data_IF_803973794699
#
_entry.id   IF_803973794699
#
_cell.length_a   1.000
_cell.length_b   1.000
_cell.length_c   1.000
_cell.angle_alpha   90.00
_cell.angle_beta   90.00
_cell.angle_gamma   90.00
#
_symmetry.space_group_name_H-M   'P 1'
#
loop_
_entity.id
_entity.type
_entity.pdbx_description
1 polymer ?
#
# COMPACT_ATOMS: atom_id res chain seq x y z
N UNK A 1 24.06 16.16 18.31
CA UNK A 1 23.60 16.07 17.28
C UNK A 1 22.35 16.43 17.20
N UNK A 2 22.56 17.69 16.30
CA UNK A 2 20.72 17.92 16.15
C UNK A 2 19.90 16.93 15.60
N UNK A 3 18.97 16.74 15.47
CA UNK A 3 17.57 15.89 15.34
C UNK A 3 17.50 16.21 13.62
N UNK A 4 17.97 15.47 12.63
CA UNK A 4 18.16 16.00 11.12
C UNK A 4 16.61 15.78 10.33
N UNK A 5 15.84 15.03 11.75
CA UNK A 5 14.57 14.86 10.73
C UNK A 5 13.50 15.73 11.38
N UNK A 6 12.57 16.23 10.34
CA UNK A 6 11.77 17.45 11.26
C UNK A 6 10.70 16.66 12.18
N UNK A 7 9.78 17.31 13.28
CA UNK A 7 9.42 16.81 14.42
C UNK A 7 8.09 15.52 13.56
N UNK A 8 7.82 16.29 12.81
CA UNK A 8 6.32 15.66 11.80
C UNK A 8 6.35 14.30 11.21
N UNK A 9 7.86 14.29 10.43
CA UNK A 9 8.27 13.03 10.27
C UNK A 9 8.67 12.24 10.67
N UNK A 10 10.00 12.68 11.62
CA UNK A 10 10.28 11.53 12.82
C UNK A 10 9.39 10.90 14.16
N UNK A 11 8.54 12.06 14.40
CA UNK A 11 7.56 11.72 15.56
C UNK A 11 5.95 11.39 15.47
N UNK A 12 5.87 11.77 13.97
CA UNK A 12 3.96 11.34 13.68
C UNK A 12 4.30 10.40 12.72
N UNK A 13 4.61 10.81 11.35
CA UNK A 13 4.59 10.04 9.87
C UNK A 13 5.86 8.68 10.09
N UNK A 14 6.64 8.37 10.74
CA UNK A 14 7.70 7.14 11.41
C UNK A 14 6.82 6.30 11.71
N UNK A 15 5.94 6.24 12.94
CA UNK A 15 5.19 5.27 13.71
C UNK A 15 4.13 4.86 12.76
N UNK A 16 3.26 6.16 12.21
CA UNK A 16 2.06 5.77 11.08
C UNK A 16 2.39 4.73 10.23
N UNK A 17 3.54 4.60 9.71
CA UNK A 17 3.91 3.97 8.12
C UNK A 17 4.37 2.60 9.32
N UNK A 18 4.65 2.21 9.97
CA UNK A 18 5.38 1.38 10.89
C UNK A 18 4.07 0.63 11.20
N UNK A 19 2.56 0.99 11.73
CA UNK A 19 1.81 0.54 12.02
C UNK A 19 1.40 -0.69 10.29
N UNK A 20 1.80 -0.21 9.41
CA UNK A 20 1.24 -1.46 8.30
C UNK A 20 2.15 -2.43 8.40
N UNK A 21 3.45 -2.94 8.21
CA UNK A 21 3.95 -4.21 8.46
C UNK A 21 4.02 -4.33 9.85
N UNK A 22 3.65 -3.93 11.21
CA UNK A 22 3.05 -4.42 12.63
C UNK A 22 2.33 -5.54 12.49
N UNK A 23 1.17 -4.71 11.34
CA UNK A 23 0.41 -5.44 11.94
C UNK A 23 -0.19 -6.01 10.35
N UNK A 24 0.99 -6.72 9.76
CA UNK A 24 0.96 -7.37 8.33
C UNK A 24 -0.20 -8.54 8.02
N UNK A 25 -0.67 -9.46 8.82
CA UNK A 25 -1.06 -10.75 9.35
C UNK A 25 -2.80 -10.01 9.17
N UNK A 26 -3.44 -8.98 9.34
CA UNK A 26 -4.56 -8.29 9.37
C UNK A 26 -4.63 -7.40 7.85
N UNK A 27 -6.57 -7.63 7.61
CA UNK A 27 -6.54 -7.09 5.92
C UNK A 27 -6.23 -5.37 6.61
N UNK A 28 -6.66 -4.89 5.27
CA UNK A 28 -6.44 -3.47 5.21
C UNK A 28 -7.20 -2.50 5.68
N UNK A 29 -8.25 -2.77 5.72
CA UNK A 29 -9.11 -1.82 6.71
C UNK A 29 -8.73 -2.51 8.10
N UNK A 30 -8.76 -3.68 8.49
CA UNK A 30 -7.97 -3.54 10.21
C UNK A 30 -6.68 -2.62 10.13
N UNK A 31 -5.99 -2.57 9.47
CA UNK A 31 -4.69 -2.10 9.70
C UNK A 31 -4.78 -0.58 9.54
N UNK A 32 -5.63 0.37 8.91
CA UNK A 32 -6.01 1.31 8.31
C UNK A 32 -6.85 1.80 10.15
N UNK A 33 -7.67 1.01 10.43
CA UNK A 33 -8.69 1.22 11.78
C UNK A 33 -7.43 1.09 12.76
N UNK A 34 -6.25 0.04 13.21
CA UNK A 34 -5.16 0.35 14.19
C UNK A 34 -4.46 1.95 13.95
N UNK A 35 -4.59 2.39 12.52
CA UNK A 35 -3.98 3.56 12.69
C UNK A 35 -4.17 4.44 13.33
N UNK A 36 -5.93 4.44 12.96
CA UNK A 36 -6.93 5.73 13.42
C UNK A 36 -6.63 5.94 15.06
N UNK A 37 -6.72 3.80 15.55
CA UNK A 37 -6.89 4.26 17.29
C UNK A 37 -5.39 4.50 18.00
N UNK A 38 -4.38 3.95 16.88
CA UNK A 38 -3.07 4.92 17.28
C UNK A 38 -2.84 6.30 17.47
N UNK A 39 -3.54 7.06 15.97
CA UNK A 39 -3.83 8.42 16.46
C UNK A 39 -4.49 8.72 17.75
N UNK A 40 -5.38 8.04 18.01
CA UNK A 40 -6.32 8.62 18.93
C UNK A 40 -5.33 8.61 20.58
N UNK A 41 -4.77 7.30 20.46
CA UNK A 41 -3.87 6.98 21.72
C UNK A 41 -2.99 8.28 22.15
N UNK A 42 -2.62 8.48 20.81
CA UNK A 42 -1.26 9.75 20.46
C UNK A 42 -1.88 11.16 20.57
N UNK A 43 -3.39 11.40 20.64
CA UNK A 43 -3.74 13.08 20.59
C UNK A 43 -3.74 13.23 22.11
N UNK A 44 -3.55 14.44 22.14
CA UNK A 44 -3.45 15.56 23.32
C UNK A 44 -4.47 15.71 24.14
N UNK A 45 -5.55 15.88 23.29
CA UNK A 45 -6.90 16.04 23.60
C UNK A 45 -7.77 15.15 23.19
N UNK A 46 -8.13 14.06 23.78
CA UNK A 46 -8.66 12.77 22.50
C UNK A 46 -10.42 13.52 22.76
N UNK A 47 -11.17 12.87 22.24
CA UNK A 47 -12.23 13.16 21.95
C UNK A 47 -12.72 12.15 23.26
N UNK A 48 -14.58 12.55 23.46
CA UNK A 48 -14.97 11.00 24.64
C UNK A 48 -15.16 10.05 23.49
N UNK A 49 -14.85 8.62 24.29
CA UNK A 49 -15.32 7.63 23.35
C UNK A 49 -16.79 7.57 22.38
N UNK A 50 -17.81 8.14 23.06
CA UNK A 50 -19.27 8.28 22.39
C UNK A 50 -19.22 9.07 21.38
N UNK A 51 -18.10 10.26 20.94
CA UNK A 51 -17.99 10.87 20.32
C UNK A 51 -17.34 10.19 18.67
N UNK A 52 -16.27 9.65 19.43
CA UNK A 52 -15.14 8.73 18.45
C UNK A 52 -15.88 7.52 17.71
N UNK A 53 -16.78 7.21 18.80
CA UNK A 53 -17.39 6.03 17.97
C UNK A 53 -18.16 6.65 16.62
N UNK A 54 -18.51 8.09 16.60
CA UNK A 54 -19.62 9.05 15.57
C UNK A 54 -18.44 9.35 14.47
N UNK A 55 -17.35 9.56 14.91
CA UNK A 55 -16.35 10.15 13.99
C UNK A 55 -15.40 9.19 13.23
N UNK A 56 -15.19 8.12 13.86
CA UNK A 56 -14.32 7.19 13.19
C UNK A 56 -14.73 6.32 11.36
N UNK A 57 -13.96 6.17 10.87
CA UNK A 57 -14.51 5.80 9.70
C UNK A 57 -14.64 4.60 9.64
N UNK A 58 -16.09 4.45 8.86
CA UNK A 58 -16.76 2.36 9.05
C UNK A 58 -15.60 2.04 7.97
N UNK A 59 -16.19 0.63 7.92
CA UNK A 59 -15.52 0.02 6.83
C UNK A 59 -15.82 0.40 5.43
N UNK A 60 -16.93 0.86 5.27
CA UNK A 60 -17.31 1.06 4.06
C UNK A 60 -16.84 2.87 3.24
N UNK A 61 -16.33 3.62 4.52
CA UNK A 61 -15.46 5.14 4.04
C UNK A 61 -14.41 4.55 3.92
N UNK A 62 -13.52 3.81 4.81
CA UNK A 62 -12.13 3.17 4.34
C UNK A 62 -12.17 2.50 2.61
N UNK A 63 -13.24 2.17 2.27
CA UNK A 63 -13.02 1.31 1.15
C UNK A 63 -13.47 2.83 -0.15
N UNK A 64 -14.05 3.34 0.22
CA UNK A 64 -14.64 4.58 -0.69
C UNK A 64 -13.06 5.07 -0.76
N UNK A 65 -12.33 5.84 -0.27
CA UNK A 65 -11.55 6.52 0.27
C UNK A 65 -10.08 6.09 -0.80
N UNK A 66 -10.03 4.99 -0.42
CA UNK A 66 -9.25 3.63 -1.33
C UNK A 66 -9.35 3.98 -2.59
N UNK A 67 -10.91 3.19 -2.80
CA UNK A 67 -11.12 3.18 -4.08
C UNK A 67 -10.99 4.62 -5.22
N UNK A 68 -10.84 5.76 -4.63
CA UNK A 68 -10.72 7.66 -5.00
C UNK A 68 -9.14 7.56 -5.10
N UNK A 69 -8.79 7.31 -4.26
CA UNK A 69 -7.46 7.37 -4.00
C UNK A 69 -6.31 6.64 -5.34
N UNK A 70 -6.90 5.33 -5.23
CA UNK A 70 -6.32 4.09 -6.50
C UNK A 70 -7.02 4.36 -7.33
N UNK A 71 -7.25 5.27 -8.41
CA UNK A 71 -8.17 5.49 -9.50
C UNK A 71 -7.38 4.13 -10.76
N UNK A 72 -7.49 3.01 -10.79
CA UNK A 72 -7.53 1.90 -11.78
C UNK A 72 -5.97 2.30 -12.38
N UNK A 73 -5.23 2.61 -11.77
CA UNK A 73 -3.28 1.73 -11.63
C UNK A 73 -3.73 0.39 -11.35
N UNK A 74 -3.72 -0.17 -12.35
CA UNK A 74 -3.23 -0.84 -13.56
C UNK A 74 -4.06 -1.53 -14.53
N UNK A 75 -4.74 -0.44 -15.15
CA UNK A 75 -5.51 -1.36 -16.75
C UNK A 75 -4.36 -2.46 -17.56
N UNK A 76 -3.97 -3.90 -17.22
CA UNK A 76 -3.23 -4.74 -17.50
C UNK A 76 -2.99 -4.82 -18.70
N UNK A 77 -3.29 -3.70 -19.99
CA UNK A 77 -3.35 -3.36 -21.41
C UNK A 77 -1.83 -3.30 -21.42
N UNK A 78 -0.93 -2.90 -21.40
CA UNK A 78 -0.03 -2.55 -21.34
C UNK A 78 1.59 -3.64 -20.74
N UNK A 79 1.08 -4.06 -19.86
CA UNK A 79 2.29 -4.97 -19.51
C UNK A 79 2.45 -6.43 -20.39
N UNK A 80 3.34 -6.65 -20.53
CA UNK A 80 3.04 -8.07 -21.25
C UNK A 80 3.38 -9.33 -20.43
N UNK A 81 2.32 -10.20 -20.76
CA UNK A 81 1.95 -11.10 -19.97
C UNK A 81 2.78 -12.42 -20.17
N UNK A 82 2.72 -13.24 -19.81
CA UNK A 82 4.02 -14.30 -19.71
C UNK A 82 3.74 -14.90 -20.65
N UNK A 83 4.64 -15.26 -22.05
CA UNK A 83 4.57 -15.12 -23.74
C UNK A 83 4.45 -14.07 -24.37
N UNK A 84 3.95 -13.05 -24.18
CA UNK A 84 4.15 -11.87 -24.64
C UNK A 84 5.37 -10.74 -24.62
N UNK A 85 6.34 -11.16 -23.55
CA UNK A 85 7.69 -10.81 -23.56
C UNK A 85 8.92 -11.07 -24.24
N UNK A 86 9.53 -10.17 -24.83
CA UNK A 86 10.81 -10.16 -25.50
C UNK A 86 11.84 -10.84 -24.44
N UNK A 87 11.81 -12.29 -24.82
CA UNK A 87 13.15 -13.03 -24.24
C UNK A 87 14.14 -13.01 -24.38
N UNK A 88 14.79 -13.47 -23.12
CA UNK A 88 16.37 -13.20 -23.26
C UNK A 88 17.00 -13.78 -24.87
N UNK A 89 16.40 -15.03 -25.00
CA UNK A 89 17.01 -15.88 -26.04
C UNK A 89 16.50 -15.18 -27.57
N UNK A 90 15.72 -13.77 -27.50
CA UNK A 90 15.13 -13.39 -28.80
C UNK A 90 16.58 -12.23 -29.29
N UNK A 91 17.26 -11.70 -28.16
CA UNK A 91 18.49 -11.15 -28.45
C UNK A 91 19.45 -11.67 -28.78
N UNK A 92 19.50 -12.68 -28.87
CA UNK A 92 20.70 -13.86 -29.27
C UNK A 92 20.55 -14.06 -30.97
N UNK A 93 21.39 -13.66 -31.73
CA UNK A 93 21.23 -14.63 -33.21
C UNK A 93 21.97 -15.59 -33.09
N UNK A 94 21.34 -17.00 -32.67
CA UNK A 94 21.85 -18.04 -32.90
C UNK A 94 21.52 -18.84 -34.83
N UNK A 95 22.63 -19.47 -35.20
CA UNK A 95 22.92 -19.64 -36.25
C UNK A 95 21.86 -20.93 -36.57
N UNK A 96 21.39 -21.22 -35.62
CA UNK A 96 20.65 -22.79 -35.52
C UNK A 96 19.28 -22.55 -35.49
N UNK A 97 18.26 -22.47 -36.05
CA UNK A 97 16.84 -22.93 -35.71
C UNK A 97 16.18 -23.47 -34.32
N UNK A 98 16.20 -22.83 -33.50
CA UNK A 98 15.87 -23.42 -32.39
C UNK A 98 14.23 -23.40 -32.53
N UNK A 99 13.36 -24.51 -32.59
CA UNK A 99 12.22 -24.32 -31.76
C UNK A 99 11.64 -24.59 -30.67
N UNK A 100 10.56 -23.23 -30.13
CA UNK A 100 10.13 -23.52 -29.06
C UNK A 100 9.28 -24.26 -29.08
N UNK A 101 8.93 -25.64 -28.22
CA UNK A 101 7.86 -26.82 -28.38
C UNK A 101 6.64 -25.92 -27.53
N UNK A 102 6.36 -24.53 -26.82
CA UNK A 102 5.35 -24.12 -25.78
C UNK A 102 4.49 -23.25 -26.95
N UNK A 103 4.45 -23.09 -28.25
CA UNK A 103 3.86 -22.63 -28.67
C UNK A 103 2.55 -23.27 -29.33
#
# INVERSE_FOLDING_TARGET
MPAMTNRIEGATNAPLRQMLPDHRGLSLTRRIKAIFWWCYMHTEHPLPPAQILKTMPTDADIEAAYQTIHPAEIKTTSLPQWGDAITWQDLHHNTSPYTNPWD
#
